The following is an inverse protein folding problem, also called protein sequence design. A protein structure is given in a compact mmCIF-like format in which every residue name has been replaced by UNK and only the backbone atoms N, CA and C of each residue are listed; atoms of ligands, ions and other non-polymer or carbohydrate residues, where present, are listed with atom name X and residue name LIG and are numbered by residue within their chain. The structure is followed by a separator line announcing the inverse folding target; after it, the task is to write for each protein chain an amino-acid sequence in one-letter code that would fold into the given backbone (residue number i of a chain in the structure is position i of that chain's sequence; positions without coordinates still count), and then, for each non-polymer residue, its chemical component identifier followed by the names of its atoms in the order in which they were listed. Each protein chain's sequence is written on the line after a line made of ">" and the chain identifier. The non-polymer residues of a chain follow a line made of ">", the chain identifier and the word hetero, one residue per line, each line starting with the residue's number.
data_IF_152258738434
#
_entry.id   IF_152258738434
#
_cell.length_a   1.000
_cell.length_b   1.000
_cell.length_c   1.000
_cell.angle_alpha   90.00
_cell.angle_beta   90.00
_cell.angle_gamma   90.00
#
_symmetry.space_group_name_H-M   'P 1'
#
loop_
_entity.id
_entity.type
_entity.pdbx_description
1 polymer ?
#
# COMPACT_ATOMS: atom_id res chain seq x y z
N UNK A 1 8.72 -74.59 -2.80
CA UNK A 1 7.34 -74.62 -2.39
C UNK A 1 6.39 -73.99 -1.31
N UNK A 2 7.28 -72.96 -0.15
CA UNK A 2 7.13 -72.42 0.32
C UNK A 2 6.76 -71.05 -0.12
N UNK A 3 7.07 -70.24 -1.08
CA UNK A 3 6.94 -69.21 -1.73
C UNK A 3 5.95 -68.42 -2.33
N UNK A 4 5.18 -69.89 -2.80
CA UNK A 4 3.79 -69.18 -3.39
C UNK A 4 2.40 -69.08 -2.74
N UNK A 5 2.59 -68.91 -1.39
CA UNK A 5 1.51 -68.57 -0.36
C UNK A 5 1.46 -67.03 -0.23
N UNK A 6 0.73 -66.40 -0.60
CA UNK A 6 0.69 -64.79 -0.57
C UNK A 6 -0.85 -64.49 0.75
N UNK A 7 0.10 -64.55 1.96
CA UNK A 7 -1.07 -64.03 3.08
C UNK A 7 -1.74 -62.90 3.11
N UNK A 8 -3.29 -63.28 2.88
CA UNK A 8 -4.19 -62.70 2.89
C UNK A 8 -4.42 -61.58 4.16
N UNK A 9 -3.91 -61.00 4.01
CA UNK A 9 -3.59 -59.55 5.28
C UNK A 9 -5.43 -59.52 5.27
N UNK A 10 -6.06 -59.69 6.85
CA UNK A 10 -7.30 -59.37 6.50
C UNK A 10 -7.34 -57.49 7.09
N UNK A 11 -8.18 -57.23 6.04
CA UNK A 11 -8.33 -56.11 5.68
C UNK A 11 -9.35 -54.91 6.97
N UNK A 12 -8.46 -54.14 7.59
CA UNK A 12 -8.54 -53.43 8.99
C UNK A 12 -9.86 -52.80 8.67
N UNK A 13 -10.72 -52.47 9.86
CA UNK A 13 -11.98 -52.02 10.14
C UNK A 13 -11.70 -50.79 9.45
N UNK A 14 -10.90 -50.01 9.60
CA UNK A 14 -10.96 -48.87 8.92
C UNK A 14 -10.82 -48.97 7.74
N UNK A 15 -10.22 -49.44 6.83
CA UNK A 15 -10.01 -49.55 5.42
C UNK A 15 -11.72 -49.66 4.83
N UNK A 16 -12.64 -50.42 5.68
CA UNK A 16 -13.78 -50.69 5.20
C UNK A 16 -14.46 -49.20 5.45
N UNK A 17 -14.37 -48.63 6.29
CA UNK A 17 -14.91 -46.78 6.00
C UNK A 17 -14.33 -46.15 5.27
N UNK A 18 -13.32 -46.31 4.99
CA UNK A 18 -12.63 -45.36 3.54
C UNK A 18 -13.10 -46.23 2.43
N UNK A 19 -13.28 -46.97 2.01
CA UNK A 19 -13.99 -47.67 0.57
C UNK A 19 -15.58 -47.21 0.80
N UNK A 20 -16.06 -46.92 2.07
CA UNK A 20 -17.69 -46.99 2.15
C UNK A 20 -18.10 -45.35 2.02
N UNK A 21 -17.26 -44.59 2.42
CA UNK A 21 -17.50 -42.87 2.78
C UNK A 21 -16.55 -42.50 2.14
N UNK A 22 -14.83 -42.59 1.95
CA UNK A 22 -14.70 -41.32 1.33
C UNK A 22 -14.76 -42.21 -0.04
N UNK A 23 -14.73 -43.14 -1.07
CA UNK A 23 -14.44 -43.54 -2.07
C UNK A 23 -16.41 -43.55 -2.74
N UNK A 24 -16.98 -43.12 -2.33
CA UNK A 24 -18.18 -43.06 -2.80
C UNK A 24 -18.18 -41.79 -3.97
N UNK A 25 -18.91 -41.62 -5.16
CA UNK A 25 -18.81 -41.49 -6.17
C UNK A 25 -18.97 -39.57 -5.92
N UNK A 26 -20.51 -39.29 -5.07
CA UNK A 26 -20.53 -37.97 -4.60
C UNK A 26 -19.75 -37.58 -3.36
N UNK A 27 -18.72 -38.21 -2.66
CA UNK A 27 -17.96 -37.57 -1.28
C UNK A 27 -16.45 -37.39 -2.62
N UNK A 28 -16.31 -37.68 -3.52
CA UNK A 28 -14.89 -37.30 -4.79
C UNK A 28 -15.43 -36.35 -5.22
N UNK A 29 -16.50 -35.88 -5.89
CA UNK A 29 -16.82 -35.35 -6.89
C UNK A 29 -17.24 -33.87 -5.58
N UNK A 30 -17.50 -33.68 -4.99
CA UNK A 30 -17.81 -32.84 -3.63
C UNK A 30 -16.74 -32.43 -3.12
N UNK A 31 -15.52 -33.35 -2.70
CA UNK A 31 -13.99 -32.50 -2.55
C UNK A 31 -13.61 -32.25 -3.66
N UNK A 32 -13.42 -32.74 -4.51
CA UNK A 32 -13.05 -32.38 -5.99
C UNK A 32 -13.74 -30.97 -6.36
N UNK A 33 -15.26 -30.58 -6.14
CA UNK A 33 -15.37 -29.27 -5.71
C UNK A 33 -14.91 -28.45 -5.24
N UNK A 34 -14.66 -28.73 -4.09
CA UNK A 34 -14.21 -28.03 -2.93
C UNK A 34 -12.69 -27.34 -3.31
N UNK A 35 -12.04 -28.36 -3.28
CA UNK A 35 -11.08 -28.36 -3.86
C UNK A 35 -10.45 -27.73 -4.87
N UNK A 36 -11.51 -27.72 -5.88
CA UNK A 36 -11.69 -26.61 -7.05
C UNK A 36 -11.94 -25.32 -6.94
N UNK A 37 -12.79 -24.97 -5.80
CA UNK A 37 -13.44 -23.75 -5.30
C UNK A 37 -11.94 -22.93 -4.41
N UNK A 38 -11.12 -23.92 -4.07
CA UNK A 38 -9.87 -23.93 -2.83
C UNK A 38 -9.14 -23.23 -3.44
N UNK A 39 -8.49 -24.16 -4.71
CA UNK A 39 -7.34 -23.82 -6.07
C UNK A 39 -7.18 -23.33 -6.95
N UNK A 40 -8.72 -23.30 -7.54
CA UNK A 40 -8.64 -22.64 -8.75
C UNK A 40 -9.50 -21.55 -8.80
N UNK A 41 -9.84 -21.01 -7.94
CA UNK A 41 -11.05 -20.33 -7.57
C UNK A 41 -10.17 -18.68 -6.98
N UNK A 42 -10.95 -18.27 -7.10
CA UNK A 42 -9.67 -16.44 -7.14
C UNK A 42 -10.04 -15.43 -5.59
N UNK A 43 -10.38 -16.97 -4.60
CA UNK A 43 -10.39 -16.45 -3.60
C UNK A 43 -9.24 -16.73 -2.63
N UNK A 44 -8.43 -15.99 -3.63
CA UNK A 44 -7.08 -16.13 -2.84
C UNK A 44 -6.89 -14.81 -1.50
N UNK A 45 -6.82 -15.31 -0.10
CA UNK A 45 -6.63 -14.62 1.13
C UNK A 45 -5.54 -13.16 1.08
N UNK A 46 -4.23 -13.92 -0.32
CA UNK A 46 -3.71 -13.37 -0.42
C UNK A 46 -3.83 -12.06 -1.48
N UNK A 47 -4.69 -11.85 -2.31
CA UNK A 47 -5.11 -10.89 -2.75
C UNK A 47 -6.01 -9.96 -2.35
N UNK A 48 -7.12 -10.44 -1.21
CA UNK A 48 -7.42 -9.95 -0.36
C UNK A 48 -6.37 -9.15 1.05
N UNK A 49 -5.39 -9.93 1.13
CA UNK A 49 -4.30 -9.06 1.90
C UNK A 49 -3.78 -7.85 1.36
N UNK A 50 -4.09 -8.22 -0.12
CA UNK A 50 -2.95 -6.79 -1.14
C UNK A 50 -4.17 -5.29 -1.30
N UNK A 51 -5.32 -5.89 -1.14
CA UNK A 51 -6.18 -5.02 -1.57
C UNK A 51 -6.33 -3.94 0.19
N UNK A 52 -6.16 -4.95 0.95
CA UNK A 52 -6.40 -4.17 2.29
C UNK A 52 -5.23 -3.42 2.75
N UNK A 53 -3.78 -3.79 2.07
CA UNK A 53 -3.13 -2.91 1.96
C UNK A 53 -2.85 -1.63 1.14
N UNK A 54 -3.22 -2.25 0.25
CA UNK A 54 -4.28 -0.26 -0.67
C UNK A 54 -4.54 0.66 -0.27
N UNK A 55 -5.61 -0.09 0.47
CA UNK A 55 -6.91 0.66 1.31
C UNK A 55 -6.29 1.24 2.20
N UNK A 56 -5.50 0.99 2.73
CA UNK A 56 -4.86 1.76 4.30
C UNK A 56 -3.83 3.04 3.36
N UNK A 57 -3.23 2.13 2.28
CA UNK A 57 -2.34 3.27 1.33
C UNK A 57 -2.98 4.43 1.29
N UNK A 58 -3.96 4.05 0.57
CA UNK A 58 -4.85 5.33 -0.27
C UNK A 58 -5.73 6.40 1.39
N UNK A 59 -5.74 5.68 2.51
CA UNK A 59 -6.68 6.35 3.19
C UNK A 59 -5.45 7.25 4.22
N UNK A 60 -4.03 6.85 4.01
CA UNK A 60 -3.10 7.64 4.37
C UNK A 60 -2.96 8.93 3.56
N UNK A 61 -2.15 8.34 2.25
CA UNK A 61 -2.53 9.58 0.90
C UNK A 61 -3.39 10.28 1.42
N UNK A 62 -5.00 10.79 1.30
CA UNK A 62 -6.09 10.79 2.30
C UNK A 62 -5.73 11.76 2.85
N UNK A 63 -4.87 11.22 3.92
CA UNK A 63 -5.29 12.05 5.34
C UNK A 63 -4.37 13.19 5.43
N UNK A 64 -2.69 12.87 4.54
CA UNK A 64 -1.41 13.34 4.02
C UNK A 64 -2.55 14.91 3.15
N UNK A 65 -2.84 14.61 2.45
CA UNK A 65 -3.33 15.29 0.90
C UNK A 65 -4.35 16.87 2.07
N UNK A 66 -5.54 15.84 2.30
CA UNK A 66 -6.41 16.50 3.57
C UNK A 66 -5.63 17.77 4.62
N UNK A 67 -4.79 17.37 5.54
CA UNK A 67 -3.93 17.79 6.45
C UNK A 67 -3.11 19.33 5.27
N UNK A 68 -2.36 18.71 4.29
CA UNK A 68 -1.53 19.80 3.87
C UNK A 68 -2.48 21.07 2.77
N UNK A 69 -3.83 20.32 2.70
CA UNK A 69 -4.70 20.98 1.64
C UNK A 69 -5.18 22.20 3.23
N UNK A 70 -5.62 21.76 3.92
CA UNK A 70 -5.79 22.54 5.27
C UNK A 70 -4.69 23.74 5.72
N UNK A 71 -3.76 23.63 5.43
CA UNK A 71 -2.95 24.22 6.03
C UNK A 71 -2.18 25.24 4.77
N UNK A 72 -2.49 24.81 3.19
CA UNK A 72 -2.08 25.81 2.46
C UNK A 72 -3.21 26.23 2.14
N UNK A 73 -5.13 26.02 2.43
CA UNK A 73 -5.89 26.78 2.63
C UNK A 73 -5.38 28.40 3.28
N UNK A 74 -5.44 27.76 4.91
CA UNK A 74 -4.88 28.57 5.90
C UNK A 74 -4.00 29.73 5.44
N UNK A 75 -3.03 29.49 4.95
CA UNK A 75 -1.77 29.77 4.33
C UNK A 75 -2.10 30.93 3.27
N UNK A 76 -3.08 30.01 2.06
CA UNK A 76 -3.43 31.35 0.81
C UNK A 76 -4.53 32.20 1.63
N UNK A 77 -5.57 31.65 2.67
CA UNK A 77 -6.34 33.06 2.82
C UNK A 77 -5.59 34.11 3.55
N UNK A 78 -4.77 33.74 4.97
CA UNK A 78 -3.65 34.69 5.29
C UNK A 78 -3.44 35.77 4.41
N UNK A 79 -2.96 35.12 2.85
CA UNK A 79 -1.72 35.37 2.27
C UNK A 79 -3.11 36.64 1.22
N UNK A 80 -4.21 36.09 1.04
CA UNK A 80 -5.01 36.65 0.12
C UNK A 80 -5.99 37.67 0.72
N UNK A 81 -5.78 38.16 2.37
CA UNK A 81 -6.70 38.74 2.77
C UNK A 81 -5.92 40.19 3.54
N UNK A 82 -4.33 39.80 3.86
CA UNK A 82 -3.36 40.56 4.27
C UNK A 82 -2.26 41.03 3.08
N UNK A 83 -2.23 41.83 3.17
CA UNK A 83 -1.45 42.85 2.22
C UNK A 83 -0.21 43.07 2.24
N UNK A 84 0.39 43.04 4.06
CA UNK A 84 1.74 43.20 4.37
C UNK A 84 2.33 41.42 4.30
N UNK A 85 1.79 40.60 4.61
CA UNK A 85 1.71 39.19 4.04
C UNK A 85 1.99 38.93 2.45
N UNK A 86 1.71 39.32 1.98
CA UNK A 86 1.87 39.26 -0.01
C UNK A 86 2.91 39.74 0.26
N UNK A 87 3.18 41.33 0.57
CA UNK A 87 4.31 42.22 0.10
C UNK A 87 6.17 40.80 0.40
N UNK A 88 5.47 40.50 1.60
CA UNK A 88 6.57 40.07 2.77
C UNK A 88 7.02 38.86 1.74
N UNK A 89 5.64 37.87 1.14
CA UNK A 89 6.12 36.11 0.40
C UNK A 89 6.88 36.69 -1.10
N UNK A 90 5.98 37.97 -1.47
CA UNK A 90 6.26 38.77 -3.25
C UNK A 90 7.58 38.65 -2.78
N UNK A 91 8.28 39.60 -1.80
CA UNK A 91 10.04 39.74 -1.79
C UNK A 91 10.53 38.57 -1.18
N UNK A 92 10.46 37.68 -0.55
CA UNK A 92 11.36 36.16 -0.07
C UNK A 92 11.23 35.47 -1.18
N UNK A 93 10.17 34.98 -1.64
CA UNK A 93 9.99 33.85 -2.75
C UNK A 93 10.36 34.43 -4.32
N UNK A 94 10.12 35.58 -4.68
CA UNK A 94 9.94 36.16 -5.74
C UNK A 94 10.73 37.12 -6.40
N UNK A 95 11.57 38.12 -5.11
CA UNK A 95 12.60 38.62 -4.64
C UNK A 95 11.89 40.21 -5.56
N UNK A 96 10.67 40.19 -5.30
CA UNK A 96 9.82 41.15 -6.00
C UNK A 96 10.14 42.36 -4.91
N UNK A 97 10.75 43.88 -5.52
CA UNK A 97 11.01 45.04 -5.52
C UNK A 97 9.61 45.89 -6.08
N UNK A 98 9.71 47.11 -5.43
CA UNK A 98 9.27 48.87 -5.94
C UNK A 98 9.84 48.71 -7.26
N UNK A 99 9.29 49.80 -7.88
CA UNK A 99 10.48 50.95 -8.81
C UNK A 99 11.32 51.57 -8.36
N UNK A 100 11.04 52.48 -7.31
CA UNK A 100 12.11 53.16 -6.55
C UNK A 100 13.12 52.98 -5.22
N UNK A 101 13.19 51.48 -5.74
CA UNK A 101 14.05 49.87 -4.56
C UNK A 101 15.10 49.32 -4.62
N UNK A 102 16.13 49.28 -4.35
CA UNK A 102 17.56 48.84 -4.67
C UNK A 102 17.53 47.61 -3.65
N UNK A 103 17.39 45.95 -4.33
CA UNK A 103 17.98 45.01 -3.47
C UNK A 103 19.10 44.84 -3.70
N UNK A 104 19.48 44.50 -2.04
CA UNK A 104 21.69 44.00 -2.11
C UNK A 104 21.13 42.56 -1.17
N UNK A 105 21.32 41.45 -2.35
CA UNK A 105 21.49 40.25 -1.88
C UNK A 105 22.94 39.56 -1.28
N UNK A 106 23.27 39.79 -0.04
CA UNK A 106 24.19 39.44 0.61
C UNK A 106 24.95 37.93 0.09
N UNK A 107 25.97 38.25 -0.44
CA UNK A 107 26.52 36.46 -0.48
C UNK A 107 27.77 36.14 -0.01
N UNK A 108 28.01 35.64 1.01
CA UNK A 108 28.80 34.87 2.18
C UNK A 108 30.24 34.93 1.11
N UNK A 109 30.61 34.92 -0.05
CA UNK A 109 31.53 34.72 -1.01
C UNK A 109 32.43 36.13 -1.06
N UNK A 110 31.12 37.30 -0.87
CA UNK A 110 31.51 38.10 -1.65
C UNK A 110 32.43 38.92 -1.04
N UNK A 111 32.43 38.71 0.68
CA UNK A 111 33.17 39.33 1.47
C UNK A 111 35.16 39.11 1.12
N UNK A 112 35.20 38.16 0.58
CA UNK A 112 37.16 38.18 0.18
C UNK A 112 37.68 39.24 -0.57
N UNK A 113 37.44 40.05 0.42
CA UNK A 113 38.65 41.80 0.15
C UNK A 113 40.18 40.93 -0.86
N UNK A 114 40.36 40.86 -1.82
CA UNK A 114 41.72 40.52 -2.29
C UNK A 114 42.77 41.97 -1.24
N UNK A 115 43.52 41.40 -0.49
CA UNK A 115 44.24 42.01 0.29
C UNK A 115 45.37 42.22 -0.74
N UNK A 116 45.63 43.34 -1.27
CA UNK A 116 46.72 43.59 -2.27
C UNK A 116 48.07 44.09 -1.29
#
# INVERSE_FOLDING_TARGET
>A
MKELIKDIKKKSSGYKFITSYILNKYTITLVAFFAWMIFFDNTSFLVVNELNGDITKYEHQLAYYKSEYEKNDAFYKKLMNNKDEKEKYARENYFMKKPNEEIFILVADSTKIDKK
#
